data_IF_116274120445
#
_entry.id   IF_116274120445
#
_cell.length_a   1.000
_cell.length_b   1.000
_cell.length_c   1.000
_cell.angle_alpha   90.00
_cell.angle_beta   90.00
_cell.angle_gamma   90.00
#
_symmetry.space_group_name_H-M   'P 1'
#
loop_
_entity.id
_entity.type
_entity.pdbx_description
1 polymer ?
#
# COMPACT_ATOMS: atom_id res chain seq x y z
N UNK A 1 42.46 -7.13 -59.52
CA UNK A 1 41.41 -7.76 -60.53
C UNK A 1 41.41 -6.26 -61.31
N UNK A 2 41.87 -6.49 -62.67
CA UNK A 2 41.50 -5.30 -63.83
C UNK A 2 39.95 -5.42 -64.12
N UNK A 3 39.38 -4.59 -64.16
CA UNK A 3 37.75 -5.24 -64.45
C UNK A 3 37.95 -4.49 -65.78
N UNK A 4 37.13 -5.68 -66.56
CA UNK A 4 37.52 -5.48 -68.43
C UNK A 4 36.79 -4.93 -68.98
N UNK A 5 35.53 -4.91 -68.32
CA UNK A 5 34.62 -4.27 -69.54
C UNK A 5 33.71 -2.95 -69.04
N UNK A 6 33.46 -1.46 -69.25
CA UNK A 6 32.82 -0.61 -69.01
C UNK A 6 31.82 -0.75 -68.19
N UNK A 7 31.07 -1.76 -68.59
CA UNK A 7 29.47 -2.06 -67.85
C UNK A 7 29.55 -2.46 -66.40
N UNK A 8 30.56 -3.42 -66.00
CA UNK A 8 31.02 -3.40 -65.23
C UNK A 8 31.55 -2.72 -64.02
N UNK A 9 31.99 -1.56 -64.47
CA UNK A 9 32.62 -0.27 -63.52
C UNK A 9 30.96 0.50 -63.61
N UNK A 10 30.46 0.81 -64.92
CA UNK A 10 29.55 1.35 -64.29
C UNK A 10 28.26 0.53 -63.30
N UNK A 11 27.93 -0.74 -62.90
CA UNK A 11 27.52 -1.08 -62.23
C UNK A 11 28.02 -1.28 -60.68
N UNK A 12 29.01 -1.25 -60.60
CA UNK A 12 29.40 -1.10 -59.59
C UNK A 12 29.78 0.50 -58.72
N UNK A 13 29.99 1.45 -59.63
CA UNK A 13 29.07 2.60 -59.47
C UNK A 13 28.07 2.94 -59.00
N UNK A 14 27.23 3.00 -60.02
CA UNK A 14 25.56 2.89 -59.48
C UNK A 14 24.79 1.86 -58.47
N UNK A 15 25.58 0.84 -58.22
CA UNK A 15 25.37 0.25 -57.17
C UNK A 15 26.22 0.16 -55.93
N UNK A 16 27.04 1.13 -55.50
CA UNK A 16 27.87 1.82 -54.25
C UNK A 16 27.19 2.94 -54.31
N UNK A 17 26.84 3.97 -54.94
CA UNK A 17 26.01 4.86 -54.80
C UNK A 17 24.64 4.81 -54.00
N UNK A 18 23.66 3.38 -54.88
CA UNK A 18 22.50 3.15 -54.02
C UNK A 18 22.90 2.77 -52.77
N UNK A 19 23.92 2.13 -52.15
CA UNK A 19 24.04 1.87 -51.16
C UNK A 19 24.30 2.94 -50.25
N UNK A 20 25.30 3.96 -50.51
CA UNK A 20 25.61 5.00 -50.20
C UNK A 20 24.09 5.78 -49.15
N UNK A 21 23.43 6.04 -50.43
CA UNK A 21 21.59 6.61 -50.53
C UNK A 21 21.45 5.63 -49.39
N UNK A 22 21.03 4.56 -49.35
CA UNK A 22 20.51 3.93 -48.14
C UNK A 22 20.81 3.67 -46.89
N UNK A 23 22.08 3.88 -46.93
CA UNK A 23 22.48 4.51 -45.55
C UNK A 23 22.40 5.50 -44.90
N UNK A 24 21.99 6.90 -46.18
CA UNK A 24 22.10 7.55 -45.49
C UNK A 24 20.48 7.85 -44.91
N UNK A 25 19.43 7.59 -45.53
CA UNK A 25 18.32 7.03 -45.30
C UNK A 25 17.89 6.33 -44.24
N UNK A 26 18.65 5.79 -43.82
CA UNK A 26 18.39 4.48 -42.78
C UNK A 26 18.98 4.90 -41.16
N UNK A 27 19.76 5.92 -41.24
CA UNK A 27 20.94 6.73 -40.42
C UNK A 27 19.75 7.91 -40.26
N UNK A 28 18.90 8.45 -41.19
CA UNK A 28 18.21 9.66 -40.83
C UNK A 28 16.75 9.03 -39.84
N UNK A 29 16.36 7.65 -40.24
CA UNK A 29 14.73 7.12 -39.59
C UNK A 29 15.78 6.59 -38.46
N UNK A 30 16.50 5.89 -38.17
CA UNK A 30 16.95 5.54 -36.73
C UNK A 30 17.00 6.60 -36.08
N UNK A 31 18.10 7.59 -36.53
CA UNK A 31 17.90 8.84 -35.65
C UNK A 31 16.49 9.14 -34.94
N UNK A 32 15.64 9.62 -35.94
CA UNK A 32 14.03 9.95 -35.75
C UNK A 32 13.27 9.04 -34.99
N UNK A 33 13.56 7.98 -35.45
CA UNK A 33 12.81 6.86 -34.15
C UNK A 33 13.34 6.93 -33.37
N UNK A 34 14.25 6.73 -33.16
CA UNK A 34 15.37 6.47 -31.61
C UNK A 34 14.75 7.81 -30.71
N UNK A 35 14.87 9.31 -31.14
CA UNK A 35 14.54 10.25 -30.89
C UNK A 35 13.15 10.33 -29.90
N UNK A 36 11.88 10.00 -31.11
CA UNK A 36 10.85 10.12 -30.98
C UNK A 36 9.94 8.63 -29.85
N UNK A 37 10.57 7.31 -29.64
CA UNK A 37 10.15 6.19 -28.73
C UNK A 37 10.56 6.92 -27.72
N UNK A 38 12.20 7.27 -27.53
CA UNK A 38 13.01 7.68 -26.08
C UNK A 38 11.55 8.75 -25.36
N UNK A 39 11.59 10.12 -26.39
CA UNK A 39 10.67 11.19 -25.80
C UNK A 39 9.34 10.54 -25.08
N UNK A 40 8.47 9.81 -26.15
CA UNK A 40 7.13 8.98 -26.34
C UNK A 40 7.34 8.11 -24.95
N UNK A 41 8.04 6.97 -24.54
CA UNK A 41 8.88 6.60 -23.15
C UNK A 41 8.93 7.20 -22.07
N UNK A 42 9.60 8.59 -21.83
CA UNK A 42 9.78 9.15 -21.26
C UNK A 42 8.73 10.08 -20.51
N UNK A 43 7.84 10.79 -21.73
CA UNK A 43 6.25 11.19 -21.00
C UNK A 43 5.56 9.93 -20.93
N UNK A 44 4.97 8.57 -21.40
CA UNK A 44 4.45 7.54 -20.90
C UNK A 44 4.70 7.61 -18.95
N UNK A 45 6.25 7.03 -19.07
CA UNK A 45 6.19 6.95 -17.60
C UNK A 45 6.48 7.99 -16.44
N UNK A 46 6.49 9.61 -16.67
CA UNK A 46 6.22 10.53 -15.86
C UNK A 46 4.47 10.48 -15.87
N UNK A 47 3.47 10.33 -16.94
CA UNK A 47 2.36 10.47 -16.55
C UNK A 47 2.01 9.14 -15.75
N UNK A 48 2.67 7.60 -15.74
CA UNK A 48 2.83 6.88 -14.76
C UNK A 48 3.11 6.88 -13.40
N UNK A 49 3.84 7.54 -13.43
CA UNK A 49 4.48 7.86 -12.02
C UNK A 49 3.83 9.18 -11.30
N UNK A 50 3.01 10.10 -11.97
CA UNK A 50 2.12 10.59 -11.58
C UNK A 50 0.51 10.25 -11.30
N UNK A 51 -0.02 9.17 -11.99
CA UNK A 51 -1.22 8.44 -11.81
C UNK A 51 -0.61 8.10 -10.93
N UNK A 52 0.58 7.09 -10.14
CA UNK A 52 0.17 6.15 -9.46
C UNK A 52 1.01 6.70 -7.68
N UNK A 53 1.73 8.44 -8.17
CA UNK A 53 1.25 9.09 -6.89
C UNK A 53 0.29 9.85 -6.43
N UNK A 54 -0.59 10.05 -7.46
CA UNK A 54 -2.47 10.18 -6.94
C UNK A 54 -3.20 8.66 -6.43
N UNK A 55 -3.21 7.91 -7.11
CA UNK A 55 -3.54 6.94 -5.98
C UNK A 55 -3.37 6.50 -4.94
N UNK A 56 -1.78 6.66 -4.70
CA UNK A 56 -1.45 6.51 -3.48
C UNK A 56 -2.23 7.63 -2.33
N UNK A 57 -1.74 8.36 -2.61
CA UNK A 57 -2.73 9.97 -1.75
C UNK A 57 -3.51 9.90 -1.94
N UNK A 58 -5.07 9.03 -2.70
CA UNK A 58 -6.11 9.15 -2.40
C UNK A 58 -6.65 7.75 -1.62
N UNK A 59 -5.52 6.72 -1.59
CA UNK A 59 -5.36 5.41 -0.68
C UNK A 59 -5.41 5.98 0.98
N UNK A 60 -4.53 6.90 1.30
CA UNK A 60 -3.79 7.41 2.30
C UNK A 60 -4.54 8.09 2.97
N UNK A 61 -5.17 9.27 1.99
CA UNK A 61 -6.80 9.83 2.62
C UNK A 61 -7.63 9.16 2.85
N UNK A 62 -8.03 7.89 2.02
CA UNK A 62 -9.24 6.89 2.61
C UNK A 62 -8.89 6.32 3.87
N UNK A 63 -7.69 5.78 4.32
CA UNK A 63 -6.93 5.21 5.72
C UNK A 63 -7.27 6.29 6.22
N UNK A 64 -7.14 7.65 5.94
CA UNK A 64 -7.06 8.49 7.35
C UNK A 64 -8.69 9.11 7.62
N UNK A 65 -9.46 8.88 6.51
CA UNK A 65 -11.04 9.03 6.77
C UNK A 65 -11.32 7.87 7.57
N UNK A 66 -11.32 6.61 7.43
CA UNK A 66 -11.72 5.98 8.11
C UNK A 66 -11.06 5.44 9.02
N UNK A 67 -9.42 6.31 9.49
CA UNK A 67 -9.12 6.28 11.17
C UNK A 67 -10.03 7.43 11.88
N UNK A 68 -10.68 8.30 11.22
CA UNK A 68 -11.26 9.11 11.71
C UNK A 68 -12.18 8.72 12.45
N UNK A 69 -13.21 8.10 11.53
CA UNK A 69 -14.61 7.04 11.65
C UNK A 69 -14.59 6.91 12.71
N UNK A 70 -13.64 6.10 12.83
CA UNK A 70 -13.46 4.73 14.20
C UNK A 70 -13.26 5.54 15.25
N UNK A 71 -12.11 6.49 15.25
CA UNK A 71 -11.77 7.42 16.48
C UNK A 71 -13.28 8.29 17.03
N UNK A 72 -14.21 8.64 16.22
CA UNK A 72 -15.26 9.65 16.36
C UNK A 72 -16.74 8.85 16.35
N UNK A 73 -16.12 7.80 16.54
CA UNK A 73 -17.36 6.94 16.50
C UNK A 73 -17.76 6.64 18.16
N UNK A 74 -18.91 7.48 18.49
CA UNK A 74 -19.51 7.01 19.88
C UNK A 74 -20.12 5.77 20.15
N UNK A 75 -20.54 4.84 18.90
CA UNK A 75 -20.80 3.34 19.17
C UNK A 75 -19.57 2.67 19.66
N UNK A 76 -18.49 3.07 18.64
CA UNK A 76 -17.19 2.51 19.07
C UNK A 76 -16.70 2.79 20.68
N UNK A 77 -16.49 3.90 21.04
CA UNK A 77 -16.20 4.70 22.00
C UNK A 77 -17.23 3.41 23.51
N UNK A 78 -18.07 3.50 23.28
CA UNK A 78 -19.16 3.09 23.92
C UNK A 78 -19.02 1.28 24.39
N UNK A 79 -18.32 0.46 22.96
CA UNK A 79 -18.45 -0.78 22.93
C UNK A 79 -16.82 -0.65 23.73
N UNK A 80 -15.80 -0.15 23.51
CA UNK A 80 -14.87 0.28 23.75
C UNK A 80 -14.58 0.37 25.52
N UNK A 81 -15.49 1.33 25.64
CA UNK A 81 -15.44 1.33 27.62
C UNK A 81 -16.09 0.44 28.15
N UNK A 82 -17.12 -0.16 27.63
CA UNK A 82 -17.91 -1.53 28.21
C UNK A 82 -16.80 -2.50 28.11
N UNK A 83 -16.17 -3.04 27.17
CA UNK A 83 -14.97 -4.30 26.96
C UNK A 83 -14.25 -3.87 28.11
N UNK A 84 -13.65 -2.66 28.60
CA UNK A 84 -12.59 -2.24 29.28
C UNK A 84 -13.28 -2.26 31.00
N UNK A 85 -14.67 -1.99 31.34
CA UNK A 85 -15.21 -2.06 32.43
C UNK A 85 -14.96 -3.93 32.18
N UNK A 86 -15.67 -4.94 31.64
CA UNK A 86 -15.84 -5.98 31.96
C UNK A 86 -14.34 -7.09 31.81
N UNK A 87 -13.34 -6.17 31.24
CA UNK A 87 -12.46 -6.87 31.57
C UNK A 87 -11.95 -6.78 33.41
N UNK A 88 -11.82 -5.69 33.97
CA UNK A 88 -11.42 -5.21 34.83
C UNK A 88 -12.54 -5.84 35.88
N UNK A 89 -13.62 -6.47 35.41
CA UNK A 89 -14.46 -6.47 37.08
C UNK A 89 -14.77 -8.34 36.95
N UNK A 90 -13.66 -9.12 36.28
CA UNK A 90 -13.43 -10.61 36.63
C UNK A 90 -13.53 -10.89 38.38
N UNK A 91 -14.67 -11.32 38.23
CA UNK A 91 -14.10 -13.13 39.70
C UNK A 91 -14.39 -14.11 38.82
N UNK A 92 -13.28 -15.00 38.67
CA UNK A 92 -12.78 -16.13 38.10
C UNK A 92 -13.85 -17.09 37.57
N UNK A 93 -15.14 -16.43 37.89
CA UNK A 93 -16.10 -17.88 37.93
C UNK A 93 -17.62 -17.68 37.68
N UNK A 94 -17.84 -16.52 36.50
CA UNK A 94 -19.18 -16.30 36.44
C UNK A 94 -19.30 -16.23 34.53
N UNK A 95 -19.90 -17.08 34.11
CA UNK A 95 -20.16 -17.56 32.49
C UNK A 95 -20.73 -16.40 32.38
N UNK A 96 -21.59 -15.82 32.67
CA UNK A 96 -22.50 -14.86 32.06
C UNK A 96 -21.62 -13.56 32.04
N UNK A 97 -20.32 -12.85 32.75
CA UNK A 97 -19.84 -12.14 32.43
C UNK A 97 -18.77 -12.30 31.07
N UNK A 98 -18.28 -13.34 30.80
CA UNK A 98 -18.28 -13.88 29.93
C UNK A 98 -18.66 -13.87 28.87
N UNK A 99 -19.50 -14.62 28.43
CA UNK A 99 -20.80 -14.04 27.38
C UNK A 99 -21.19 -12.92 26.92
N UNK A 100 -21.06 -11.84 27.61
CA UNK A 100 -21.19 -10.63 27.65
C UNK A 100 -20.13 -9.94 26.73
N UNK A 101 -18.88 -10.37 27.39
CA UNK A 101 -17.66 -10.12 27.05
C UNK A 101 -17.43 -9.99 25.75
N UNK A 102 -17.60 -11.36 25.26
CA UNK A 102 -17.47 -11.62 23.77
C UNK A 102 -18.28 -11.28 23.22
N UNK A 103 -19.85 -10.98 23.40
CA UNK A 103 -20.73 -10.57 22.94
C UNK A 103 -20.51 -9.15 22.74
N UNK A 104 -19.76 -8.18 23.37
CA UNK A 104 -19.50 -7.02 23.28
C UNK A 104 -18.36 -6.41 22.48
N UNK A 105 -17.00 -7.48 22.34
CA UNK A 105 -15.77 -7.56 21.45
C UNK A 105 -16.62 -7.51 20.23
N UNK A 106 -17.61 -8.84 19.91
CA UNK A 106 -18.01 -9.06 18.43
C UNK A 106 -18.65 -8.14 17.76
N UNK A 107 -19.57 -7.60 18.75
CA UNK A 107 -20.13 -5.86 18.40
C UNK A 107 -19.05 -5.42 18.05
N UNK A 108 -17.95 -4.75 18.43
CA UNK A 108 -17.20 -4.01 18.04
C UNK A 108 -16.25 -4.46 16.98
N UNK A 109 -16.28 -5.57 16.97
CA UNK A 109 -15.39 -6.19 15.42
C UNK A 109 -16.44 -5.44 14.39
N UNK A 110 -17.69 -5.99 14.69
CA UNK A 110 -18.45 -5.83 13.87
C UNK A 110 -19.00 -4.40 13.06
N UNK A 111 -18.83 -3.42 14.15
CA UNK A 111 -18.93 -2.08 14.00
C UNK A 111 -17.91 -1.60 13.09
N UNK A 112 -16.69 -2.05 13.33
CA UNK A 112 -15.32 -1.66 13.17
C UNK A 112 -15.27 -2.39 11.24
N UNK A 113 -15.82 -3.14 11.25
CA UNK A 113 -15.59 -4.04 10.09
C UNK A 113 -16.74 -3.30 9.15
N UNK A 114 -17.90 -2.60 9.40
CA UNK A 114 -19.10 -2.36 8.92
C UNK A 114 -18.40 -0.76 8.00
N UNK A 115 -17.64 0.18 9.37
CA UNK A 115 -16.98 1.28 8.88
C UNK A 115 -15.41 1.18 7.93
N UNK A 116 -15.02 0.26 8.26
CA UNK A 116 -13.98 -0.49 6.87
C UNK A 116 -14.97 -0.90 5.31
N UNK A 117 -15.82 -1.14 5.20
CA UNK A 117 -16.41 -1.73 3.93
C UNK A 117 -16.17 -2.45 3.55
N UNK A 118 -16.91 -3.37 2.25
CA UNK A 118 -16.62 -4.70 2.21
C UNK A 118 -15.77 -4.26 0.79
N UNK A 119 -14.84 -2.85 0.46
CA UNK A 119 -14.15 -3.31 -0.60
C UNK A 119 -12.88 -2.32 0.14
N UNK A 120 -12.22 -3.06 0.89
CA UNK A 120 -10.91 -2.43 1.70
C UNK A 120 -9.64 -2.90 1.52
N UNK A 121 -9.29 -1.22 1.14
CA UNK A 121 -7.61 -1.20 1.25
C UNK A 121 -7.41 -1.22 2.67
N UNK A 122 -7.69 -1.17 3.76
CA UNK A 122 -7.36 -1.50 4.82
C UNK A 122 -7.72 -3.38 5.09
N UNK A 123 -6.54 -3.74 5.67
CA UNK A 123 -6.69 -4.84 5.68
C UNK A 123 -6.73 -5.24 7.28
N UNK A 124 -5.97 -4.42 8.04
CA UNK A 124 -6.44 -4.82 9.43
C UNK A 124 -6.91 -3.55 10.32
N UNK A 125 -7.67 -3.26 10.99
CA UNK A 125 -7.67 -1.94 12.01
C UNK A 125 -7.36 -2.35 13.45
N UNK A 126 -6.77 -2.07 13.92
CA UNK A 126 -6.49 -2.58 15.45
C UNK A 126 -6.46 -0.89 16.41
N UNK A 127 -7.59 -1.17 17.63
CA UNK A 127 -7.40 -0.53 18.70
C UNK A 127 -6.90 -0.82 19.96
N UNK A 128 -6.06 -0.34 20.67
CA UNK A 128 -5.67 -0.39 21.45
C UNK A 128 -5.89 0.26 22.91
N UNK A 129 -5.62 -0.13 24.20
CA UNK A 129 -5.57 0.40 25.37
C UNK A 129 -4.14 0.97 25.76
N UNK A 130 -3.61 2.09 26.69
CA UNK A 130 -3.04 2.27 27.34
C UNK A 130 -2.27 1.12 28.20
N UNK A 131 -2.49 -0.14 28.49
CA UNK A 131 -2.43 -1.25 29.39
C UNK A 131 -1.87 -2.40 27.80
N UNK A 132 -1.85 -2.23 26.94
CA UNK A 132 -1.57 -3.08 25.96
C UNK A 132 -2.73 -3.73 25.01
N UNK A 133 -3.93 -4.26 25.71
CA UNK A 133 -4.99 -4.84 24.81
C UNK A 133 -5.30 -4.02 23.50
N UNK A 134 -5.42 -5.48 22.77
CA UNK A 134 -5.80 -4.92 21.24
C UNK A 134 -7.10 -5.42 21.38
N UNK A 135 -7.86 -5.07 20.17
CA UNK A 135 -9.13 -5.33 19.93
C UNK A 135 -8.80 -5.43 18.57
N UNK A 136 -8.89 -6.14 17.17
CA UNK A 136 -8.14 -6.37 15.65
C UNK A 136 -9.91 -6.99 15.01
N UNK A 137 -9.39 -6.22 13.80
CA UNK A 137 -10.97 -6.01 12.72
C UNK A 137 -10.22 -6.25 12.02
N UNK A 138 -10.66 -7.31 11.13
CA UNK A 138 -9.85 -7.79 9.58
C UNK A 138 -9.41 -8.90 9.35
N UNK A 139 -8.09 -9.03 8.89
CA UNK A 139 -7.21 -10.48 8.80
C UNK A 139 -7.03 -11.09 10.27
N UNK A 140 -7.14 -10.35 11.54
CA UNK A 140 -7.25 -10.77 12.91
C UNK A 140 -8.42 -10.40 13.09
N UNK A 141 -9.45 -11.13 13.56
CA UNK A 141 -10.90 -10.93 14.40
C UNK A 141 -10.83 -11.35 15.96
N UNK A 142 -10.29 -10.53 17.12
CA UNK A 142 -10.59 -10.64 18.50
C UNK A 142 -9.51 -9.91 19.27
N UNK A 143 -9.15 -10.19 20.26
CA UNK A 143 -8.09 -9.59 21.46
C UNK A 143 -7.02 -10.20 21.55
N UNK A 144 -6.00 -9.86 21.82
CA UNK A 144 -4.56 -9.64 21.92
C UNK A 144 -4.18 -8.75 22.84
N UNK A 145 -3.29 -9.32 23.79
CA UNK A 145 -2.19 -8.22 25.31
C UNK A 145 -1.20 -8.52 24.59
N UNK A 146 -0.80 -7.17 24.46
CA UNK A 146 0.86 -7.40 23.86
C UNK A 146 1.30 -5.62 24.99
N UNK A 147 2.91 -5.86 24.63
CA UNK A 147 3.37 -4.44 25.13
C UNK A 147 4.04 -3.62 24.27
N UNK A 148 3.18 -2.48 24.60
CA UNK A 148 3.15 -1.36 23.93
C UNK A 148 4.30 -0.77 23.93
N UNK A 149 5.21 -0.83 24.98
CA UNK A 149 6.48 -0.29 25.34
C UNK A 149 7.89 -0.57 24.49
N UNK A 150 7.51 -1.77 23.95
CA UNK A 150 8.59 -2.45 22.76
C UNK A 150 8.12 -2.00 21.10
N UNK A 151 6.86 -1.57 20.99
CA UNK A 151 6.45 -1.53 19.53
C UNK A 151 7.48 -0.24 19.16
N UNK A 152 8.35 0.28 18.04
CA UNK A 152 8.74 1.01 17.59
C UNK A 152 8.27 2.61 17.42
N UNK A 153 6.88 2.00 16.63
CA UNK A 153 5.65 2.89 16.61
C UNK A 153 4.81 3.60 17.48
N UNK A 154 5.15 3.48 18.93
CA UNK A 154 4.18 3.46 20.12
C UNK A 154 4.47 4.53 20.46
N UNK A 155 6.28 4.92 20.94
CA UNK A 155 6.48 6.05 21.20
C UNK A 155 6.68 7.35 20.37
N UNK A 156 6.65 7.24 19.00
CA UNK A 156 6.18 7.53 17.90
C UNK A 156 5.30 8.92 17.97
N UNK A 157 4.59 7.83 17.88
CA UNK A 157 2.72 8.26 17.96
C UNK A 157 2.36 8.99 19.53
N UNK A 158 3.37 8.75 20.82
CA UNK A 158 2.79 9.34 21.96
C UNK A 158 3.49 10.65 21.60
N UNK A 159 4.68 10.75 21.03
CA UNK A 159 5.53 12.11 20.92
C UNK A 159 4.78 13.35 20.16
N UNK A 160 3.88 12.63 19.23
CA UNK A 160 3.08 13.08 18.23
C UNK A 160 1.63 13.82 18.74
N UNK A 161 1.53 13.81 20.01
CA UNK A 161 0.55 14.76 20.91
C UNK A 161 -1.08 14.38 19.82
N UNK A 162 -1.47 13.61 19.37
CA UNK A 162 -2.65 13.55 18.67
C UNK A 162 -2.04 13.56 17.14
N UNK A 163 -1.36 13.91 16.90
CA UNK A 163 -0.96 13.62 15.14
C UNK A 163 -0.98 12.17 14.87
N UNK A 164 -0.82 12.61 13.38
CA UNK A 164 -0.85 11.13 12.55
C UNK A 164 0.56 10.37 12.49
N UNK A 165 0.75 9.27 13.04
CA UNK A 165 2.50 8.74 12.58
C UNK A 165 1.87 7.85 11.33
N UNK A 166 2.30 7.81 10.36
CA UNK A 166 2.28 7.23 9.06
C UNK A 166 3.86 6.34 9.17
N UNK A 167 3.93 5.08 9.33
CA UNK A 167 5.46 3.97 9.14
C UNK A 167 5.35 3.65 7.90
N UNK A 168 6.71 3.35 7.29
CA UNK A 168 6.50 2.55 6.22
C UNK A 168 6.80 1.02 7.12
N UNK A 169 6.13 -0.12 6.62
CA UNK A 169 6.36 -0.93 6.81
C UNK A 169 7.93 -2.02 7.15
N UNK A 170 8.27 -1.59 8.03
CA UNK A 170 9.96 -2.44 8.33
C UNK A 170 9.53 -3.92 8.10
N UNK A 171 9.80 -4.55 7.71
CA UNK A 171 9.43 -6.23 8.22
C UNK A 171 8.33 -6.46 9.01
N UNK A 172 6.88 -6.71 9.29
CA UNK A 172 6.09 -6.68 10.26
C UNK A 172 6.34 -8.37 10.17
N UNK A 173 7.10 -9.10 11.17
CA UNK A 173 7.29 -10.16 11.61
C UNK A 173 5.41 -10.65 11.83
N UNK A 174 4.84 -10.63 10.84
CA UNK A 174 3.76 -11.76 11.09
C UNK A 174 4.15 -12.75 12.63
N UNK A 175 2.98 -12.10 13.45
CA UNK A 175 3.18 -13.48 14.94
C UNK A 175 3.20 -14.84 14.13
N UNK A 176 4.39 -15.10 14.65
CA UNK A 176 4.78 -16.66 14.39
C UNK A 176 3.30 -17.25 14.82
N UNK A 177 2.74 -18.06 14.31
CA UNK A 177 1.67 -18.73 14.49
C UNK A 177 2.10 -20.17 15.16
N UNK A 178 2.64 -20.05 15.82
CA UNK A 178 2.97 -21.49 16.87
C UNK A 178 1.71 -21.36 17.68
N UNK A 179 0.96 -22.57 17.11
CA UNK A 179 0.14 -23.62 17.77
C UNK A 179 0.57 -24.45 18.14
#
# INVERSE_FOLDING_TARGET
MKFKTLQVKLFISYSSFFIIILFIIGAIFYSFFSNYTTRKVSEQQGQLCTSISNSLDEEIKKMDTTSMNIVYSNLIKDHFQKYLLLRTSTPKSNISIYSERYSNIRSLIDVVMAILGPFQTVSQANIYDFNGNMIGAGLFNGEVSMDLHQMSWYNKTLNLNGAKYISVPSHIKLLDSSI
#
